data_IF_160241770260
#
_entry.id   IF_160241770260
#
_cell.length_a   1.000
_cell.length_b   1.000
_cell.length_c   1.000
_cell.angle_alpha   90.00
_cell.angle_beta   90.00
_cell.angle_gamma   90.00
#
_symmetry.space_group_name_H-M   'P 1'
#
loop_
_entity.id
_entity.type
_entity.pdbx_description
1 polymer ?
#
# COMPACT_ATOMS: atom_id res chain seq x y z
N UNK A 1 21.87 17.69 9.40
CA UNK A 1 22.94 17.10 10.03
C UNK A 1 24.08 17.67 9.48
N UNK A 2 25.45 16.96 9.91
CA UNK A 2 26.82 17.31 9.14
C UNK A 2 27.28 16.06 10.06
N UNK A 3 27.39 15.17 8.76
CA UNK A 3 28.35 13.84 8.96
C UNK A 3 29.64 13.79 7.90
N UNK A 4 30.60 12.61 8.49
CA UNK A 4 31.93 12.86 7.97
C UNK A 4 31.78 12.39 6.93
N UNK A 5 30.66 10.96 6.39
CA UNK A 5 30.63 10.75 4.94
C UNK A 5 29.35 10.93 4.56
N UNK A 6 29.70 11.24 3.26
CA UNK A 6 28.90 11.71 2.62
C UNK A 6 28.02 10.70 1.79
N UNK A 7 28.46 9.13 1.49
CA UNK A 7 27.65 7.94 1.37
C UNK A 7 26.66 8.04 2.57
N UNK A 8 27.18 8.13 3.37
CA UNK A 8 26.17 7.87 5.05
C UNK A 8 25.54 8.59 4.86
N UNK A 9 25.72 10.79 4.55
CA UNK A 9 24.50 11.62 4.60
C UNK A 9 23.45 11.05 3.72
N UNK A 10 23.90 10.86 2.86
CA UNK A 10 22.76 10.52 1.35
C UNK A 10 21.90 9.67 1.89
N UNK A 11 22.79 8.54 2.46
CA UNK A 11 21.67 7.17 2.90
C UNK A 11 20.80 7.81 3.62
N UNK A 12 21.04 8.51 4.61
CA UNK A 12 20.24 9.08 5.58
C UNK A 12 19.29 9.90 5.43
N UNK A 13 19.17 11.15 4.58
CA UNK A 13 18.45 11.63 3.53
C UNK A 13 17.30 11.16 3.10
N UNK A 14 17.80 9.99 2.14
CA UNK A 14 16.64 9.09 1.55
C UNK A 14 15.83 8.54 2.46
N UNK A 15 16.67 8.18 3.40
CA UNK A 15 15.86 7.39 4.39
C UNK A 15 14.82 8.19 5.43
N UNK A 16 15.50 9.49 5.56
CA UNK A 16 14.45 10.19 6.07
C UNK A 16 12.57 10.94 5.49
N UNK A 17 13.23 10.79 4.15
CA UNK A 17 11.47 11.13 3.69
C UNK A 17 10.89 10.08 3.44
N UNK A 18 11.12 9.04 4.17
CA UNK A 18 9.63 7.99 4.32
C UNK A 18 9.08 8.69 5.66
N UNK A 19 7.48 8.40 5.49
CA UNK A 19 6.87 9.18 5.78
C UNK A 19 7.25 8.46 7.80
N UNK A 20 7.28 9.54 8.87
CA UNK A 20 7.22 8.74 10.50
C UNK A 20 8.92 8.89 10.86
N UNK A 21 9.65 8.77 9.62
CA UNK A 21 11.18 8.59 9.97
C UNK A 21 11.67 9.93 9.79
N UNK A 22 12.08 10.40 11.13
CA UNK A 22 13.31 11.70 11.60
C UNK A 22 14.65 11.64 11.25
N UNK A 23 15.11 12.33 11.05
CA UNK A 23 17.18 11.93 11.12
C UNK A 23 17.46 11.29 11.72
N UNK A 24 17.12 11.36 12.88
CA UNK A 24 18.04 10.78 14.23
C UNK A 24 17.58 9.32 14.07
N UNK A 25 16.37 8.66 13.72
CA UNK A 25 15.79 6.81 13.48
C UNK A 25 16.69 6.88 11.95
N UNK A 26 16.77 7.80 10.87
CA UNK A 26 17.29 7.76 9.56
C UNK A 26 18.94 7.32 9.97
N UNK A 27 19.56 7.89 10.59
CA UNK A 27 20.76 7.74 11.36
C UNK A 27 21.25 6.27 11.96
N UNK A 28 20.10 6.11 12.32
CA UNK A 28 20.16 4.63 13.53
C UNK A 28 20.03 3.58 12.55
N UNK A 29 19.22 3.71 11.63
CA UNK A 29 18.99 2.76 10.19
C UNK A 29 19.92 2.48 9.31
N UNK A 30 20.40 3.53 9.11
CA UNK A 30 21.66 3.63 7.94
C UNK A 30 22.74 2.67 8.69
N UNK A 31 23.38 3.60 9.73
CA UNK A 31 24.27 2.16 10.48
C UNK A 31 23.86 1.07 10.81
N UNK A 32 23.08 0.72 11.07
CA UNK A 32 22.32 -0.66 11.13
C UNK A 32 22.49 -1.33 9.65
N UNK A 33 22.35 -0.74 8.55
CA UNK A 33 22.28 -1.30 7.16
C UNK A 33 24.14 -1.25 7.35
N UNK A 34 24.56 -0.46 7.72
CA UNK A 34 26.19 -0.89 7.40
C UNK A 34 26.88 -1.76 7.64
N UNK A 35 26.10 -2.25 8.45
CA UNK A 35 26.61 -3.31 9.79
C UNK A 35 25.59 -4.98 8.86
N UNK A 36 25.45 -4.80 8.02
CA UNK A 36 24.76 -6.02 7.46
C UNK A 36 25.49 -6.55 6.05
N UNK A 37 25.10 -8.03 6.05
CA UNK A 37 25.89 -8.73 4.63
C UNK A 37 25.06 -7.94 3.05
N UNK A 38 26.15 -8.31 2.26
CA UNK A 38 26.12 -7.61 1.30
C UNK A 38 24.79 -8.08 0.67
N UNK A 39 24.44 -9.50 0.63
CA UNK A 39 23.16 -9.90 0.25
C UNK A 39 21.97 -10.00 0.75
N UNK A 40 22.21 -9.08 1.89
CA UNK A 40 20.84 -9.07 2.78
C UNK A 40 20.60 -7.72 2.41
N UNK A 41 21.20 -6.43 1.65
CA UNK A 41 21.33 -5.11 1.58
C UNK A 41 20.65 -5.34 0.43
N UNK A 42 20.94 -6.27 -0.91
CA UNK A 42 20.73 -6.96 -2.20
C UNK A 42 19.04 -7.01 -2.18
N UNK A 43 19.07 -7.84 -1.14
CA UNK A 43 17.52 -8.21 -1.24
C UNK A 43 16.64 -6.90 -0.67
N UNK A 44 17.12 -6.21 0.25
CA UNK A 44 16.22 -5.30 0.75
C UNK A 44 15.88 -4.18 -0.24
N UNK A 45 17.17 -4.00 -1.02
CA UNK A 45 16.49 -2.99 -2.24
C UNK A 45 15.83 -3.63 -3.63
N UNK A 46 16.24 -4.85 -3.68
CA UNK A 46 15.15 -5.70 -5.10
C UNK A 46 14.05 -5.54 -4.36
N UNK A 47 13.46 -6.14 -3.25
CA UNK A 47 12.72 -5.73 -2.76
C UNK A 47 11.37 -4.44 -3.17
N UNK A 48 12.31 -3.65 -2.63
CA UNK A 48 11.83 -2.28 -2.59
C UNK A 48 11.55 -2.04 -4.30
N UNK A 49 12.62 -2.39 -4.91
CA UNK A 49 12.36 -1.95 -6.58
C UNK A 49 11.46 -2.85 -7.25
N UNK A 50 11.47 -3.72 -6.57
CA UNK A 50 10.38 -4.79 -7.64
C UNK A 50 8.62 -4.36 -6.76
N UNK A 51 8.48 -4.29 -5.51
CA UNK A 51 7.09 -3.28 -4.78
C UNK A 51 6.89 -1.77 -6.06
N UNK A 52 7.83 -0.97 -6.14
CA UNK A 52 7.66 -0.30 -6.93
C UNK A 52 7.28 -0.59 -8.54
N UNK A 53 8.02 -0.80 -9.24
CA UNK A 53 8.25 -1.24 -10.92
C UNK A 53 6.55 -2.69 -10.82
N UNK A 54 6.72 -3.32 -9.90
CA UNK A 54 5.76 -4.91 -10.52
C UNK A 54 4.67 -4.72 -9.86
N UNK A 55 3.98 -3.70 -8.80
CA UNK A 55 2.95 -4.31 -8.28
C UNK A 55 1.77 -3.00 -8.95
N UNK A 56 0.67 -3.65 -9.61
CA UNK A 56 -0.42 -3.27 -10.21
C UNK A 56 -1.73 -2.95 -9.16
N UNK A 57 -2.85 -2.19 -9.83
CA UNK A 57 -4.08 -2.31 -9.11
C UNK A 57 -4.95 -3.18 -9.77
N UNK A 58 -5.84 -3.60 -8.91
CA UNK A 58 -6.62 -4.62 -9.47
C UNK A 58 -7.52 -4.01 -10.30
N UNK A 59 -8.02 -4.34 -11.52
CA UNK A 59 -9.00 -4.05 -12.49
C UNK A 59 -10.52 -3.95 -11.43
N UNK A 60 -11.14 -4.68 -10.72
CA UNK A 60 -12.02 -4.94 -10.29
C UNK A 60 -12.15 -3.85 -8.65
N UNK A 61 -11.16 -3.98 -7.78
CA UNK A 61 -11.48 -3.67 -6.42
C UNK A 61 -10.66 -2.10 -6.38
N UNK A 62 -9.30 -2.25 -7.14
CA UNK A 62 -8.51 -1.16 -7.21
C UNK A 62 -7.50 -1.01 -5.68
N UNK A 63 -7.21 -2.43 -5.43
CA UNK A 63 -6.33 -3.13 -4.55
C UNK A 63 -4.91 -3.07 -4.65
N UNK A 64 -3.98 -3.18 -4.44
CA UNK A 64 -2.47 -3.47 -4.68
C UNK A 64 -2.73 -4.79 -5.08
N UNK A 65 -2.66 -5.39 -6.21
CA UNK A 65 -2.53 -6.78 -6.50
C UNK A 65 -0.78 -6.73 -7.35
N UNK A 66 -0.13 -8.40 -7.67
CA UNK A 66 0.52 -8.61 -7.79
C UNK A 66 0.04 -9.01 -9.51
N UNK A 67 -1.51 -9.37 -9.60
CA UNK A 67 -2.06 -9.73 -11.16
C UNK A 67 -3.07 -8.16 -11.35
N UNK A 68 -3.67 -8.53 -12.56
CA UNK A 68 -4.61 -7.33 -13.28
C UNK A 68 -5.82 -7.85 -12.05
N UNK A 69 -5.98 -8.84 -11.69
CA UNK A 69 -7.37 -9.11 -10.57
C UNK A 69 -6.42 -9.85 -9.87
N UNK A 70 -7.07 -9.17 -8.59
CA UNK A 70 -6.92 -9.47 -7.06
C UNK A 70 -7.00 -11.27 -6.90
N UNK A 71 -6.69 -11.79 -5.89
CA UNK A 71 -6.94 -13.15 -5.29
C UNK A 71 -8.57 -13.18 -4.42
N UNK A 72 -8.86 -12.33 -4.04
CA UNK A 72 -10.37 -11.57 -3.28
C UNK A 72 -11.11 -11.82 -4.86
N UNK A 73 -10.87 -11.07 -5.60
CA UNK A 73 -11.98 -10.70 -6.95
C UNK A 73 -11.47 -11.85 -7.46
N UNK A 74 -10.74 -12.67 -7.31
CA UNK A 74 -10.80 -13.83 -8.34
C UNK A 74 -11.61 -15.22 -7.94
N UNK A 75 -11.79 -15.33 -6.27
CA UNK A 75 -12.68 -16.15 -5.48
C UNK A 75 -13.69 -16.42 -5.96
N UNK A 76 -14.03 -17.76 -5.99
CA UNK A 76 -15.87 -17.77 -6.43
C UNK A 76 -16.09 -18.39 -5.10
N UNK A 77 -15.83 -18.68 -4.09
CA UNK A 77 -16.04 -18.45 -2.63
C UNK A 77 -16.93 -16.98 -2.31
N UNK A 78 -16.23 -15.60 -2.99
CA UNK A 78 -16.80 -14.24 -2.41
C UNK A 78 -18.60 -14.47 -2.71
N UNK A 79 -18.76 -13.30 -1.74
CA UNK A 79 -20.77 -13.36 -1.93
C UNK A 79 -20.28 -11.68 -2.85
N UNK A 80 -20.41 -11.82 -4.64
CA UNK A 80 -20.73 -10.68 -5.59
C UNK A 80 -21.45 -9.86 -4.88
N UNK A 81 -22.35 -10.38 -4.21
CA UNK A 81 -23.68 -9.46 -3.97
C UNK A 81 -23.26 -8.12 -3.49
N UNK A 82 -22.32 -8.46 -2.42
CA UNK A 82 -22.10 -7.60 -0.84
C UNK A 82 -20.38 -7.12 -1.37
N UNK A 83 -20.79 -5.48 -1.45
CA UNK A 83 -19.55 -4.84 -1.73
C UNK A 83 -19.09 -3.84 -0.11
N UNK A 84 -17.84 -3.75 0.31
CA UNK A 84 -17.42 -2.98 1.13
C UNK A 84 -16.52 -2.18 0.38
N UNK A 85 -16.76 -0.76 0.59
CA UNK A 85 -16.05 0.71 0.19
C UNK A 85 -15.17 0.50 1.19
N UNK A 86 -13.85 0.86 1.14
CA UNK A 86 -12.54 1.05 1.57
C UNK A 86 -11.88 2.08 1.40
N UNK A 87 -10.95 3.18 2.12
CA UNK A 87 -10.21 3.94 1.95
C UNK A 87 -9.13 3.30 1.38
N UNK A 88 -8.13 2.56 1.98
CA UNK A 88 -7.32 1.36 1.64
C UNK A 88 -7.24 0.15 1.86
N UNK A 89 -5.82 -0.44 1.39
CA UNK A 89 -5.33 -1.35 1.64
C UNK A 89 -5.55 -2.08 2.89
N UNK A 90 -5.26 -1.50 3.71
CA UNK A 90 -5.17 -1.36 5.64
C UNK A 90 -6.42 -1.81 5.85
N UNK A 91 -7.53 -1.30 5.22
CA UNK A 91 -8.80 -1.80 5.63
C UNK A 91 -9.29 -2.56 5.19
N UNK A 92 -8.87 -3.03 4.17
CA UNK A 92 -8.87 -4.62 3.43
C UNK A 92 -8.39 -5.86 4.58
N UNK A 93 -7.27 -5.21 5.14
CA UNK A 93 -6.30 -6.16 5.70
C UNK A 93 -6.84 -6.44 6.93
N UNK A 94 -7.23 -5.04 7.53
CA UNK A 94 -8.48 -5.54 8.81
C UNK A 94 -9.04 -6.45 9.02
N UNK A 95 -10.11 -5.95 8.21
CA UNK A 95 -11.48 -6.58 7.73
C UNK A 95 -11.31 -8.11 7.53
N UNK A 96 -10.55 -8.62 6.65
CA UNK A 96 -10.05 -9.96 6.27
C UNK A 96 -9.61 -10.40 7.44
N UNK A 97 -8.94 -10.24 8.67
CA UNK A 97 -8.44 -10.60 9.74
C UNK A 97 -9.53 -10.99 10.35
N UNK A 98 -10.98 -10.67 10.68
CA UNK A 98 -11.73 -11.27 11.32
C UNK A 98 -12.60 -12.14 10.41
N UNK A 99 -12.02 -12.86 9.61
CA UNK A 99 -12.70 -13.82 8.91
C UNK A 99 -13.98 -13.78 8.68
N UNK A 100 -14.95 -12.54 8.92
CA UNK A 100 -16.26 -12.66 8.83
C UNK A 100 -16.90 -11.78 7.36
N UNK A 101 -16.27 -11.22 7.32
CA UNK A 101 -16.73 -10.66 5.83
C UNK A 101 -16.47 -11.61 4.52
N UNK A 102 -17.41 -12.13 4.02
CA UNK A 102 -17.73 -12.64 2.45
C UNK A 102 -17.68 -12.20 0.96
N UNK A 103 -18.00 -10.81 1.45
CA UNK A 103 -18.15 -10.18 0.20
C UNK A 103 -16.82 -9.70 -0.70
N UNK A 104 -16.94 -8.60 -1.42
CA UNK A 104 -15.79 -7.95 -2.26
C UNK A 104 -15.42 -6.48 -1.81
N UNK A 105 -14.52 -6.19 -2.19
CA UNK A 105 -14.16 -4.64 -1.80
C UNK A 105 -14.12 -3.91 -3.08
N UNK A 106 -14.23 -2.40 -2.14
CA UNK A 106 -13.91 -1.37 -3.19
C UNK A 106 -12.64 -0.79 -2.78
N UNK A 107 -11.62 -0.25 -3.48
CA UNK A 107 -10.88 0.18 -2.11
C UNK A 107 -10.56 1.89 -3.48
N UNK A 108 -10.92 2.99 -2.09
CA UNK A 108 -11.12 4.47 -2.79
C UNK A 108 -9.12 4.74 -3.88
N UNK A 109 -8.44 4.19 -2.60
CA UNK A 109 -7.29 4.64 -3.14
C UNK A 109 -6.85 6.24 -2.30
N UNK A 110 -7.84 6.72 -1.57
CA UNK A 110 -7.34 8.05 -0.92
C UNK A 110 -8.11 8.79 -0.40
N UNK A 111 -8.78 9.70 0.37
CA UNK A 111 -9.73 10.43 0.63
C UNK A 111 -10.98 11.19 -0.05
N UNK A 112 -11.92 11.05 -0.13
CA UNK A 112 -12.81 11.51 -0.82
C UNK A 112 -12.49 12.93 -0.41
N UNK A 113 -12.51 13.82 -1.42
CA UNK A 113 -11.57 15.33 -2.08
C UNK A 113 -12.50 16.01 -2.77
N UNK A 114 -13.41 17.03 -2.44
CA UNK A 114 -13.78 18.25 -3.62
C UNK A 114 -12.64 18.68 -3.72
N UNK A 115 -11.76 19.12 -3.06
CA UNK A 115 -10.47 19.73 -3.20
C UNK A 115 -9.72 19.56 -4.76
N UNK A 116 -9.13 18.12 -4.36
CA UNK A 116 -8.95 16.99 -5.12
C UNK A 116 -9.46 16.41 -6.59
N UNK A 117 -10.97 16.64 -6.60
CA UNK A 117 -11.92 16.31 -7.90
C UNK A 117 -12.30 15.15 -7.27
N UNK A 118 -11.91 14.46 -6.20
CA UNK A 118 -12.09 13.25 -5.84
C UNK A 118 -13.09 13.04 -4.94
N UNK A 119 -14.60 12.63 -5.43
CA UNK A 119 -15.85 12.25 -4.83
C UNK A 119 -16.62 11.50 -5.07
N UNK A 120 -17.66 11.08 -4.56
CA UNK A 120 -18.31 10.01 -4.82
C UNK A 120 -18.92 9.62 -6.34
N UNK A 121 -18.86 10.88 -6.84
CA UNK A 121 -19.38 11.01 -8.44
C UNK A 121 -18.29 10.07 -9.70
N UNK A 122 -17.02 10.40 -9.02
CA UNK A 122 -15.57 9.87 -9.72
C UNK A 122 -15.68 8.06 -9.73
N UNK A 123 -17.00 7.65 -8.55
CA UNK A 123 -16.68 5.88 -9.17
C UNK A 123 -18.30 5.58 -9.44
N UNK A 124 -18.68 6.46 -10.36
CA UNK A 124 -20.51 6.32 -10.57
C UNK A 124 -20.74 4.90 -11.51
N UNK A 125 -19.18 4.90 -11.68
CA UNK A 125 -19.65 2.95 -12.59
C UNK A 125 -20.04 2.03 -11.54
N UNK A 126 -19.72 2.04 -10.43
CA UNK A 126 -20.15 0.95 -9.42
C UNK A 126 -22.04 1.09 -8.99
N UNK A 127 -22.44 -0.18 -9.52
CA UNK A 127 -23.62 -0.28 -9.51
C UNK A 127 -23.78 -1.63 -8.83
N UNK A 128 -24.17 -1.95 -7.50
CA UNK A 128 -24.00 -2.87 -6.72
C UNK A 128 -25.22 -2.91 -5.86
N UNK A 129 -25.73 -4.00 -5.50
CA UNK A 129 -27.30 -4.39 -4.73
C UNK A 129 -27.06 -3.79 -3.10
N UNK A 130 -25.57 -4.56 -2.50
CA UNK A 130 -25.20 -4.39 -1.26
C UNK A 130 -24.77 -2.92 -1.53
N UNK A 131 -24.03 -2.23 -0.38
CA UNK A 131 -22.21 -1.44 0.23
C UNK A 131 -22.80 -0.87 1.02
N UNK A 132 -21.37 -1.69 1.60
CA UNK A 132 -21.13 -1.04 2.97
C UNK A 132 -20.27 -0.52 2.84
N UNK A 133 -19.69 0.93 3.71
CA UNK A 133 -19.02 2.20 3.62
C UNK A 133 -18.07 1.37 4.94
N UNK A 134 -16.88 2.12 5.12
CA UNK A 134 -16.04 1.82 6.28
C UNK A 134 -15.26 2.82 6.49
#
# INVERSE_FOLDING_TARGET
>A
MNLSSKLLSNAVEEISKLPGIGKSTALRLALHLVNKEKGDIDLLVKSIKELKDSVVFCEKCKSISDEKICDICLSVNRDAKTLCIVEDIRDVMAIENTGQFKGLYHVLGGKISPVDGIGPVSYTHLTLPTIYSV
#
